data_IF_145783576574
#
_entry.id   IF_145783576574
#
_cell.length_a   1.000
_cell.length_b   1.000
_cell.length_c   1.000
_cell.angle_alpha   90.00
_cell.angle_beta   90.00
_cell.angle_gamma   90.00
#
_symmetry.space_group_name_H-M   'P 1'
#
loop_
_entity.id
_entity.type
_entity.pdbx_description
1 polymer ?
#
# COMPACT_ATOMS: atom_id res chain seq x y z
N UNK A 1 -9.28 -28.79 -7.07
CA UNK A 1 -9.05 -27.85 -6.49
C UNK A 1 -9.91 -26.69 -5.98
N UNK A 2 -9.54 -26.21 -4.36
CA UNK A 2 -10.81 -25.52 -3.27
C UNK A 2 -10.35 -23.86 -4.04
N UNK A 3 -11.28 -23.73 -4.75
CA UNK A 3 -11.18 -22.41 -4.85
C UNK A 3 -11.22 -21.37 -3.83
N UNK A 4 -11.91 -21.95 -2.76
CA UNK A 4 -12.05 -21.07 -1.04
C UNK A 4 -10.35 -20.74 -0.83
N UNK A 5 -9.82 -21.63 -1.01
CA UNK A 5 -7.81 -21.59 -0.71
C UNK A 5 -7.40 -20.85 -1.63
N UNK A 6 -7.35 -20.70 -2.74
CA UNK A 6 -6.70 -19.81 -4.06
C UNK A 6 -7.84 -18.71 -3.65
N UNK A 7 -8.43 -18.50 -3.12
CA UNK A 7 -8.96 -16.91 -2.84
C UNK A 7 -7.98 -16.29 -1.74
N UNK A 8 -7.62 -16.75 -0.54
CA UNK A 8 -6.94 -16.56 0.63
C UNK A 8 -5.45 -16.42 0.04
N UNK A 9 -4.81 -17.26 -0.84
CA UNK A 9 -4.04 -17.50 -1.58
C UNK A 9 -3.83 -16.23 -2.45
N UNK A 10 -4.74 -15.51 -2.98
CA UNK A 10 -4.46 -14.32 -3.88
C UNK A 10 -4.57 -13.32 -3.26
N UNK A 11 -5.69 -13.14 -1.89
CA UNK A 11 -5.48 -11.99 -0.94
C UNK A 11 -4.43 -11.97 -0.39
N UNK A 12 -3.15 -12.97 -0.28
CA UNK A 12 -1.87 -13.00 0.28
C UNK A 12 -0.79 -12.37 -0.62
N UNK A 13 -1.16 -12.86 -1.54
CA UNK A 13 -0.16 -12.39 -2.63
C UNK A 13 -0.07 -10.67 -2.82
N UNK A 14 -1.15 -10.49 -3.29
CA UNK A 14 -1.86 -9.20 -2.88
C UNK A 14 -1.24 -8.10 -2.04
N UNK A 15 -1.04 -8.85 -0.58
CA UNK A 15 -1.04 -8.23 0.49
C UNK A 15 0.50 -8.38 0.79
N UNK A 16 1.30 -9.27 0.01
CA UNK A 16 2.81 -9.40 0.27
C UNK A 16 3.02 -7.80 -0.37
N UNK A 17 2.43 -7.88 -1.82
CA UNK A 17 3.31 -7.28 -2.87
C UNK A 17 2.47 -5.58 -2.11
N UNK A 18 1.50 -5.31 -1.54
CA UNK A 18 1.18 -4.11 -0.74
C UNK A 18 2.71 -4.14 0.19
N UNK A 19 2.24 -4.80 1.20
CA UNK A 19 3.89 -4.81 2.38
C UNK A 19 4.95 -4.51 1.66
N UNK A 20 5.55 -5.29 0.74
CA UNK A 20 6.53 -5.16 0.08
C UNK A 20 6.37 -3.56 -0.59
N UNK A 21 5.70 -3.10 -1.24
CA UNK A 21 5.92 -1.74 -1.88
C UNK A 21 5.62 -0.60 -0.71
N UNK A 22 5.09 -0.76 0.34
CA UNK A 22 5.15 0.67 1.36
C UNK A 22 6.20 0.30 3.10
N UNK A 23 6.77 -0.86 2.68
CA UNK A 23 7.94 -0.96 3.32
C UNK A 23 9.43 -0.93 2.93
N UNK A 24 9.63 -1.38 1.85
CA UNK A 24 11.02 -1.18 0.93
C UNK A 24 10.96 -0.22 0.51
N UNK A 25 12.08 0.67 0.91
CA UNK A 25 12.91 1.92 0.85
C UNK A 25 12.76 2.12 -1.27
N UNK A 26 12.42 3.34 -1.29
CA UNK A 26 12.38 4.01 -3.25
C UNK A 26 10.76 3.30 -2.82
N UNK A 27 10.43 1.90 -3.04
CA UNK A 27 9.13 1.80 -3.74
C UNK A 27 7.97 2.17 -2.86
N UNK A 28 8.54 2.72 -1.80
CA UNK A 28 7.66 3.49 -0.72
C UNK A 28 7.34 4.59 -1.48
N UNK A 29 8.38 5.24 -2.34
CA UNK A 29 8.27 6.86 -3.04
C UNK A 29 6.75 6.57 -3.76
N UNK A 30 6.95 5.14 -5.00
CA UNK A 30 5.50 5.30 -6.03
C UNK A 30 4.25 5.03 -5.28
N UNK A 31 4.26 4.18 -3.87
CA UNK A 31 3.55 4.57 -3.11
C UNK A 31 2.36 6.12 -2.70
N UNK A 32 3.58 6.70 -2.16
CA UNK A 32 3.38 8.62 -1.96
C UNK A 32 3.47 8.99 -3.25
N UNK A 33 3.78 8.91 -3.95
CA UNK A 33 2.99 9.67 -5.03
C UNK A 33 1.80 9.32 -5.69
N UNK A 34 1.70 7.99 -5.56
CA UNK A 34 0.77 7.09 -7.00
C UNK A 34 -0.03 6.37 -6.92
N UNK A 35 0.05 5.97 -5.14
CA UNK A 35 -0.06 4.59 -4.54
C UNK A 35 -0.51 3.54 -5.54
N UNK A 36 0.30 3.42 -6.15
CA UNK A 36 0.74 2.42 -7.19
C UNK A 36 1.14 0.63 -7.10
N UNK A 37 1.46 0.63 -5.57
CA UNK A 37 2.02 -0.37 -4.98
C UNK A 37 0.43 -1.04 -4.41
N UNK A 38 -0.35 -0.49 -3.86
CA UNK A 38 -1.66 -0.58 -3.50
C UNK A 38 -2.45 -0.88 -4.76
N UNK A 39 -2.47 -0.10 -5.68
CA UNK A 39 -2.66 -0.92 -7.36
C UNK A 39 -2.82 -1.82 -7.47
N UNK A 40 -1.47 -2.64 -7.75
CA UNK A 40 -0.69 -3.61 -8.43
C UNK A 40 -1.25 -4.78 -7.52
N UNK A 41 -0.66 -4.48 -5.99
CA UNK A 41 -1.44 -5.38 -5.28
C UNK A 41 -3.13 -6.10 -5.04
N UNK A 42 -3.50 -5.13 -5.23
CA UNK A 42 -5.24 -5.20 -5.69
C UNK A 42 -5.42 -5.79 -6.64
N UNK A 43 -4.58 -5.32 -7.79
CA UNK A 43 -4.63 -5.96 -9.59
C UNK A 43 -4.05 -7.11 -9.68
N UNK A 44 -3.01 -7.47 -9.22
CA UNK A 44 -2.25 -9.12 -8.84
C UNK A 44 -3.41 -9.90 -8.09
N UNK A 45 -3.84 -9.47 -7.37
CA UNK A 45 -4.86 -10.66 -6.73
C UNK A 45 -6.00 -11.26 -7.50
N UNK A 46 -6.68 -10.03 -7.85
CA UNK A 46 -7.57 -10.00 -8.73
C UNK A 46 -7.45 -11.01 -9.86
N UNK A 47 -6.28 -11.13 -10.67
CA UNK A 47 -5.54 -10.93 -11.86
C UNK A 47 -5.24 -12.94 -11.20
N UNK A 48 -4.25 -13.07 -10.52
CA UNK A 48 -4.58 -14.34 -9.97
C UNK A 48 -5.73 -15.24 -9.83
N UNK A 49 -6.59 -14.84 -9.23
CA UNK A 49 -7.88 -15.40 -8.90
C UNK A 49 -8.51 -15.33 -9.87
N UNK A 50 -8.93 -15.01 -10.78
CA UNK A 50 -9.47 -15.15 -11.59
C UNK A 50 -8.62 -15.80 -13.05
N UNK A 51 -7.42 -15.45 -13.20
CA UNK A 51 -7.08 -16.96 -13.80
C UNK A 51 -6.29 -18.14 -13.24
N UNK A 52 -6.67 -18.52 -11.82
CA UNK A 52 -6.39 -19.55 -11.41
C UNK A 52 -7.89 -20.87 -11.30
N UNK A 53 -8.88 -20.02 -10.60
CA UNK A 53 -10.22 -20.59 -10.67
C UNK A 53 -10.97 -20.34 -12.01
N UNK A 54 -10.76 -19.53 -12.76
CA UNK A 54 -11.24 -19.21 -14.37
C UNK A 54 -12.69 -18.54 -13.92
N UNK A 55 -12.88 -17.96 -12.82
CA UNK A 55 -14.33 -17.56 -12.36
C UNK A 55 -14.42 -15.45 -13.03
N UNK A 56 -15.22 -15.73 -13.74
CA UNK A 56 -15.74 -13.95 -14.21
C UNK A 56 -16.03 -13.52 -12.69
N UNK A 57 -15.33 -12.55 -12.43
CA UNK A 57 -15.93 -11.49 -11.21
C UNK A 57 -16.56 -10.57 -12.20
N UNK A 58 -17.19 -9.79 -11.78
CA UNK A 58 -18.25 -8.36 -12.45
C UNK A 58 -17.01 -7.29 -11.50
N UNK A 59 -17.05 -5.77 -12.31
CA UNK A 59 -16.55 -5.34 -12.11
C UNK A 59 -16.70 -4.84 -10.13
N UNK A 60 -17.95 -5.11 -9.33
CA UNK A 60 -18.39 -4.60 -8.43
C UNK A 60 -17.60 -5.81 -7.43
N UNK A 61 -17.78 -7.11 -8.19
CA UNK A 61 -16.99 -8.09 -7.37
C UNK A 61 -15.65 -8.16 -6.85
N UNK A 62 -14.94 -7.35 -8.52
CA UNK A 62 -13.20 -7.64 -8.37
C UNK A 62 -12.95 -6.20 -6.94
N UNK A 63 -14.05 -5.35 -7.33
CA UNK A 63 -13.52 -3.89 -6.46
C UNK A 63 -13.67 -4.51 -4.79
N UNK A 64 -14.72 -5.58 -4.00
CA UNK A 64 -14.68 -6.04 -3.00
C UNK A 64 -14.09 -6.72 -3.18
N UNK A 65 -13.32 -7.69 -3.85
CA UNK A 65 -12.91 -9.02 -3.68
C UNK A 65 -10.91 -8.00 -3.43
N UNK A 66 -10.16 -7.15 -4.08
CA UNK A 66 -9.75 -6.30 -4.02
C UNK A 66 -9.32 -5.59 -2.73
N UNK A 67 -10.41 -4.72 -2.36
CA UNK A 67 -10.52 -3.88 -1.37
C UNK A 67 -10.23 -5.09 0.16
N UNK A 68 -10.48 -6.26 0.51
CA UNK A 68 -10.02 -7.31 1.41
C UNK A 68 -8.88 -7.56 0.81
N UNK A 69 -7.97 -7.49 -0.11
CA UNK A 69 -6.80 -7.71 -0.15
C UNK A 69 -5.92 -6.11 -0.06
N UNK A 70 -6.47 -5.01 -0.13
CA UNK A 70 -6.20 -3.32 0.59
C UNK A 70 -6.23 -3.98 1.85
N UNK A 71 -6.85 -4.34 2.63
CA UNK A 71 -7.03 -4.58 4.37
C UNK A 71 -6.41 -5.46 4.82
N UNK A 72 -6.32 -6.45 3.83
CA UNK A 72 -4.92 -7.43 4.46
C UNK A 72 -3.29 -6.59 4.39
N UNK A 73 -3.21 -6.14 3.46
CA UNK A 73 -2.25 -5.41 3.03
C UNK A 73 -2.24 -4.03 3.98
N UNK A 74 -2.66 -3.53 4.28
CA UNK A 74 -2.58 -2.63 5.52
C UNK A 74 -2.14 -2.66 6.62
N UNK A 75 -3.27 -4.01 6.97
CA UNK A 75 -2.97 -4.64 8.58
C UNK A 75 -1.59 -5.09 8.64
N UNK A 76 -0.95 -5.82 7.20
CA UNK A 76 0.54 -6.32 7.31
C UNK A 76 1.34 -5.42 7.07
N UNK A 77 0.98 -3.70 6.91
CA UNK A 77 2.20 -3.15 6.58
C UNK A 77 2.33 -2.47 8.27
N UNK A 78 0.93 -2.22 8.68
CA UNK A 78 1.29 -1.24 10.13
C UNK A 78 1.64 -2.45 11.38
N UNK A 79 1.36 -3.45 11.11
CA UNK A 79 2.29 -4.43 12.01
C UNK A 79 4.24 -4.42 11.51
N UNK A 80 4.34 -4.33 10.43
CA UNK A 80 5.71 -4.65 9.99
C UNK A 80 6.01 -3.14 10.42
N UNK A 81 5.50 -1.50 10.30
CA UNK A 81 5.68 -0.55 10.13
C UNK A 81 5.68 -0.19 12.43
N UNK A 82 4.73 -1.02 12.72
CA UNK A 82 5.18 -1.31 14.33
C UNK A 82 6.30 -1.63 14.47
N UNK A 83 6.78 -3.36 14.22
CA UNK A 83 7.95 -3.69 14.03
C UNK A 83 9.31 -3.40 13.89
N UNK A 84 9.19 -2.45 12.67
CA UNK A 84 10.29 -1.57 12.10
C UNK A 84 10.27 -0.59 13.01
N UNK A 85 10.04 0.18 13.82
CA UNK A 85 9.87 1.64 14.57
C UNK A 85 10.48 0.70 16.07
N UNK A 86 9.92 -0.22 16.80
CA UNK A 86 10.10 -0.57 18.18
C UNK A 86 11.35 -1.35 18.30
N UNK A 87 11.81 -2.14 16.93
CA UNK A 87 12.80 -3.57 17.19
C UNK A 87 13.81 -2.34 16.68
N UNK A 88 14.18 -1.68 16.22
CA UNK A 88 14.74 -1.38 14.41
C UNK A 88 14.65 0.11 14.88
N UNK A 89 14.21 1.11 15.36
CA UNK A 89 14.35 2.23 15.37
C UNK A 89 14.12 2.99 14.10
N UNK A 90 13.68 2.03 12.89
CA UNK A 90 13.53 2.26 11.64
C UNK A 90 12.18 2.74 11.51
N UNK A 91 11.67 4.15 11.22
CA UNK A 91 10.63 4.75 10.23
C UNK A 91 10.87 4.58 8.84
N UNK A 92 9.82 4.27 8.33
CA UNK A 92 9.77 3.47 6.87
C UNK A 92 8.95 5.19 6.36
N UNK A 93 9.84 5.64 5.04
CA UNK A 93 10.03 6.98 4.56
C UNK A 93 10.85 8.06 5.38
N UNK A 94 10.90 7.92 6.08
CA UNK A 94 11.67 9.16 7.00
C UNK A 94 13.34 9.53 6.30
N UNK A 95 14.03 8.49 5.47
CA UNK A 95 15.12 8.51 5.18
C UNK A 95 14.48 9.27 3.49
N UNK A 96 13.63 8.71 2.92
CA UNK A 96 13.16 9.13 1.77
C UNK A 96 12.71 10.59 1.99
N UNK A 97 12.00 10.82 2.72
CA UNK A 97 11.52 12.38 3.45
C UNK A 97 13.02 13.26 3.35
N UNK A 98 13.58 12.68 3.90
CA UNK A 98 15.06 14.05 4.37
C UNK A 98 16.11 13.62 3.12
N UNK A 99 16.02 13.34 2.20
CA UNK A 99 16.55 13.20 1.11
C UNK A 99 15.77 14.05 0.16
N UNK A 100 14.51 14.23 0.15
CA UNK A 100 13.44 14.90 -0.87
C UNK A 100 13.70 16.23 -0.02
N UNK A 101 13.38 16.46 0.92
CA UNK A 101 13.54 17.98 1.78
C UNK A 101 14.70 18.51 1.19
N UNK A 102 16.00 17.87 1.65
CA UNK A 102 16.88 18.16 1.30
C UNK A 102 17.58 18.75 0.05
N UNK A 103 17.01 18.63 -0.77
CA UNK A 103 16.87 19.04 -2.33
C UNK A 103 15.83 19.79 -2.67
N UNK A 104 14.76 20.17 -1.48
CA UNK A 104 13.89 20.89 -1.76
C UNK A 104 14.62 22.40 -1.18
N UNK A 105 16.01 22.44 -0.24
CA UNK A 105 16.03 23.41 0.20
C UNK A 105 16.76 24.55 -0.89
N UNK A 106 17.35 25.87 -0.56
CA UNK A 106 17.73 27.16 -1.25
C UNK A 106 16.63 27.56 -1.93
N UNK A 107 15.58 27.51 -2.24
CA UNK A 107 14.24 28.01 -2.69
C UNK A 107 14.01 29.14 -1.58
N UNK A 108 14.18 29.69 -0.42
CA UNK A 108 14.20 30.43 0.64
C UNK A 108 14.20 30.48 1.74
N UNK A 109 14.48 30.81 2.78
CA UNK A 109 15.09 31.17 4.06
C UNK A 109 13.76 30.73 4.88
N UNK A 110 12.80 30.96 4.25
CA UNK A 110 11.32 30.84 5.24
C UNK A 110 11.24 29.57 4.84
N UNK A 111 11.04 28.37 3.95
CA UNK A 111 10.48 27.80 3.63
C UNK A 111 11.91 26.80 4.42
N UNK A 112 13.11 26.81 4.01
CA UNK A 112 14.40 26.09 4.81
C UNK A 112 13.94 25.82 6.02
N UNK A 113 13.81 27.01 6.92
CA UNK A 113 13.49 26.80 8.09
C UNK A 113 12.20 25.88 8.39
N UNK A 114 11.09 26.10 7.71
CA UNK A 114 10.11 25.01 7.47
C UNK A 114 10.34 23.87 7.42
N UNK A 115 11.35 23.31 6.33
CA UNK A 115 11.78 22.35 6.23
C UNK A 115 12.75 21.63 7.36
N UNK A 116 13.77 22.47 7.73
CA UNK A 116 14.27 22.12 8.98
C UNK A 116 13.72 21.47 10.04
N UNK A 117 12.35 21.95 10.88
CA UNK A 117 11.66 22.00 11.99
C UNK A 117 10.82 20.28 11.13
N UNK A 118 10.85 20.12 9.97
CA UNK A 118 10.00 18.91 9.61
C UNK A 118 11.16 17.95 9.99
N UNK A 119 12.31 17.84 9.51
CA UNK A 119 13.39 17.03 9.57
C UNK A 119 13.63 16.35 10.98
N UNK A 120 13.54 17.75 12.07
CA UNK A 120 13.62 17.34 13.22
C UNK A 120 12.72 17.18 13.88
N UNK A 121 11.08 16.88 13.30
CA UNK A 121 10.26 16.06 13.92
C UNK A 121 10.03 14.72 13.34
N UNK A 122 10.98 14.39 12.31
CA UNK A 122 10.78 13.32 11.71
C UNK A 122 12.26 11.98 12.27
N UNK A 123 13.35 13.05 12.74
CA UNK A 123 14.43 12.54 13.62
C UNK A 123 14.12 12.16 15.02
N UNK A 124 12.76 12.95 15.93
CA UNK A 124 12.77 12.91 17.07
C UNK A 124 12.48 10.87 17.38
N UNK A 125 12.22 10.73 18.25
CA UNK A 125 12.18 9.50 18.37
C UNK A 125 10.49 9.27 18.95
N UNK A 126 9.69 8.46 18.21
CA UNK A 126 8.41 8.67 18.59
C UNK A 126 8.04 6.45 19.16
N UNK A 127 7.34 6.74 19.83
CA UNK A 127 6.96 5.58 20.21
C UNK A 127 5.49 5.71 20.00
N UNK A 128 5.52 4.32 19.33
CA UNK A 128 4.43 4.23 18.69
C UNK A 128 3.16 2.93 20.03
N UNK A 129 2.07 4.13 20.09
CA UNK A 129 1.01 4.19 21.58
C UNK A 129 0.11 3.25 20.81
N UNK A 130 -0.48 2.18 21.93
CA UNK A 130 -1.32 1.59 21.15
C UNK A 130 -2.84 2.17 20.79
N UNK A 131 -3.12 3.27 21.15
CA UNK A 131 -3.96 3.82 20.63
C UNK A 131 -3.44 4.16 19.13
N UNK A 132 -2.35 4.64 18.78
CA UNK A 132 -2.14 5.21 17.51
C UNK A 132 -1.83 3.75 16.82
N UNK A 133 -1.60 2.78 17.12
CA UNK A 133 -1.39 1.41 16.42
C UNK A 133 -2.63 1.34 15.80
N UNK A 134 -3.66 1.34 16.73
CA UNK A 134 -5.45 0.67 16.24
C UNK A 134 -5.19 1.93 15.31
N UNK A 135 -5.37 3.22 16.05
CA UNK A 135 -5.66 4.35 14.98
C UNK A 135 -5.15 3.77 13.20
N UNK A 136 -3.98 3.70 13.47
CA UNK A 136 -3.52 3.72 11.67
C UNK A 136 -3.77 2.19 11.21
N UNK A 137 -4.31 1.20 12.25
CA UNK A 137 -4.89 0.54 11.46
C UNK A 137 -6.28 0.83 10.21
N UNK A 138 -7.07 1.45 10.99
CA UNK A 138 -8.32 2.35 10.24
C UNK A 138 -8.26 2.92 9.37
N UNK A 139 -7.37 3.97 9.57
CA UNK A 139 -6.67 4.83 8.89
C UNK A 139 -6.63 4.31 7.62
N UNK A 140 -5.40 3.22 7.43
CA UNK A 140 -4.60 3.01 6.42
C UNK A 140 -5.51 1.73 5.88
N UNK A 141 -6.53 1.58 6.58
CA UNK A 141 -7.70 0.15 5.83
C UNK A 141 -8.44 0.77 5.41
N UNK A 142 -9.17 2.55 5.72
CA UNK A 142 -9.85 3.12 4.64
C UNK A 142 -9.18 3.46 3.52
N UNK A 143 -7.93 3.96 4.08
CA UNK A 143 -7.40 4.27 2.50
C UNK A 143 -7.44 3.37 1.47
N UNK A 144 -6.70 2.22 1.81
CA UNK A 144 -5.80 1.28 1.06
C UNK A 144 -7.10 0.27 0.49
N UNK A 145 -8.22 -0.09 1.15
CA UNK A 145 -9.17 -0.85 0.47
C UNK A 145 -9.35 -0.69 -0.57
N UNK A 146 -10.12 0.71 -0.73
CA UNK A 146 -10.74 1.34 -2.12
C UNK A 146 -9.76 1.22 -3.29
N UNK A 147 -8.63 1.56 -3.13
CA UNK A 147 -7.41 1.88 -3.63
C UNK A 147 -6.76 0.89 -4.48
N UNK A 148 -6.99 -0.37 -3.83
CA UNK A 148 -6.20 -1.94 -4.51
C UNK A 148 -7.72 -2.32 -5.04
N UNK A 149 -9.21 -1.74 -4.13
CA UNK A 149 -10.44 -2.37 -5.27
C UNK A 149 -10.30 -1.62 -6.47
N UNK A 150 -9.88 -0.39 -6.63
CA UNK A 150 -9.54 0.43 -8.10
C UNK A 150 -8.81 -0.52 -8.78
N UNK A 151 -7.56 -0.87 -8.52
CA UNK A 151 -6.50 -2.28 -9.23
C UNK A 151 -7.88 -3.56 -9.68
N UNK A 152 -8.66 -4.31 -8.46
CA UNK A 152 -9.14 -5.01 -9.20
C UNK A 152 -10.33 -4.50 -10.19
N UNK A 153 -10.76 -3.56 -10.07
CA UNK A 153 -12.24 -3.12 -11.47
C UNK A 153 -11.11 -2.69 -12.83
N UNK A 154 -9.63 -2.52 -12.57
CA UNK A 154 -8.51 -2.01 -13.75
C UNK A 154 -8.93 -3.11 -14.44
N UNK A 155 -8.50 -4.85 -13.81
CA UNK A 155 -7.61 -5.91 -13.63
C UNK A 155 -9.06 -6.56 -14.99
N UNK A 156 -10.38 -6.50 -14.21
CA UNK A 156 -11.56 -6.87 -15.20
C UNK A 156 -11.68 -6.01 -16.53
N UNK A 157 -11.92 -5.13 -16.39
CA UNK A 157 -12.08 -3.92 -17.32
C UNK A 157 -10.61 -4.21 -18.53
N UNK A 158 -9.29 -4.36 -17.88
CA UNK A 158 -8.01 -5.06 -19.47
C UNK A 158 -8.46 -6.44 -19.85
N UNK A 159 -9.03 -7.46 -19.25
CA UNK A 159 -9.53 -8.48 -19.44
C UNK A 159 -10.32 -8.88 -20.44
N UNK A 160 -11.95 -8.12 -19.91
CA UNK A 160 -12.40 -8.06 -21.02
C UNK A 160 -12.08 -7.56 -21.78
N UNK A 161 -11.37 -6.15 -22.19
CA UNK A 161 -10.79 -5.25 -23.71
C UNK A 161 -9.95 -6.18 -24.41
N UNK A 162 -9.16 -7.49 -23.62
CA UNK A 162 -8.31 -7.98 -24.48
C UNK A 162 -9.09 -9.34 -25.47
N UNK A 163 -9.91 -9.89 -24.35
CA UNK A 163 -11.14 -10.90 -24.82
C UNK A 163 -12.04 -10.41 -26.13
N UNK A 164 -12.27 -9.22 -26.37
CA UNK A 164 -12.79 -8.17 -27.49
C UNK A 164 -11.98 -8.09 -29.13
N UNK A 165 -10.44 -8.30 -28.32
CA UNK A 165 -9.62 -7.95 -29.65
C UNK A 165 -8.98 -9.39 -30.77
N UNK A 166 -9.72 -10.66 -29.59
CA UNK A 166 -9.42 -11.55 -30.11
C UNK A 166 -10.36 -12.35 -31.29
#
# INVERSE_FOLDING_TARGET
>A
MNCSEEKLKAIGIGAIIILASTTVPYLLLLNVFFLAGIIIGGAAASYYYIVTCQERLSMSEAFVFSSLTGMAGSTLSVIAEYVLITEFNYRPGATEFMTLSEQMKGVSLEQDMRINQLQEMLQAPVEMTFAGFLLSLVITAIIYAPVAGLGGVFTVWRLKRQAVKK
#
